data_IF_760773442294
#
_entry.id   IF_760773442294
#
_cell.length_a   1.000
_cell.length_b   1.000
_cell.length_c   1.000
_cell.angle_alpha   90.00
_cell.angle_beta   90.00
_cell.angle_gamma   90.00
#
_symmetry.space_group_name_H-M   'P 1'
#
loop_
_entity.id
_entity.type
_entity.pdbx_description
1 polymer ?
#
# COMPACT_ATOMS: atom_id res chain seq x y z
N UNK A 1 18.55 25.94 21.20
CA UNK A 1 18.79 26.46 19.60
C UNK A 1 18.38 28.03 20.07
N UNK A 2 19.11 28.65 19.64
CA UNK A 2 18.21 30.46 20.03
C UNK A 2 17.75 30.06 19.01
N UNK A 3 16.46 31.06 18.53
CA UNK A 3 16.04 31.75 17.89
C UNK A 3 16.79 32.13 16.78
N UNK A 4 17.05 32.06 15.02
CA UNK A 4 17.52 32.46 14.26
C UNK A 4 16.67 34.03 14.15
N UNK A 5 17.51 34.87 14.26
CA UNK A 5 17.11 36.45 14.24
C UNK A 5 17.55 36.85 12.74
N UNK A 6 16.35 36.67 12.02
CA UNK A 6 16.36 37.03 10.45
C UNK A 6 16.66 38.44 10.12
N UNK A 7 16.97 39.20 11.00
CA UNK A 7 17.29 40.81 10.99
C UNK A 7 18.68 41.09 10.98
N UNK A 8 19.59 39.86 11.58
CA UNK A 8 21.23 40.07 11.54
C UNK A 8 21.91 39.04 11.46
N UNK A 9 21.93 38.05 9.73
CA UNK A 9 22.23 36.83 9.32
C UNK A 9 23.61 37.38 9.41
N UNK A 10 24.44 36.42 9.58
CA UNK A 10 26.27 35.95 9.46
C UNK A 10 26.25 36.14 8.05
N UNK A 11 27.22 36.40 7.12
CA UNK A 11 27.56 36.11 5.74
C UNK A 11 27.62 34.45 5.53
N UNK A 12 27.92 33.73 6.51
CA UNK A 12 27.30 31.86 6.42
C UNK A 12 25.98 31.64 6.67
N UNK A 13 25.13 32.10 7.47
CA UNK A 13 23.83 31.80 7.37
C UNK A 13 23.15 32.76 6.21
N UNK A 14 23.41 34.05 5.82
CA UNK A 14 22.58 34.55 4.46
C UNK A 14 22.87 33.53 3.22
N UNK A 15 24.07 32.96 3.23
CA UNK A 15 24.13 32.11 2.17
C UNK A 15 23.33 30.45 2.32
N UNK A 16 23.16 30.02 3.33
CA UNK A 16 22.68 28.73 3.63
C UNK A 16 21.36 29.44 3.74
N UNK A 17 20.38 29.85 3.89
CA UNK A 17 19.07 31.13 3.72
C UNK A 17 18.88 31.19 1.97
N UNK A 18 19.65 31.69 1.51
CA UNK A 18 19.47 32.36 -0.11
C UNK A 18 19.56 30.50 -0.65
N UNK A 19 20.20 30.13 -0.69
CA UNK A 19 20.09 28.37 -0.95
C UNK A 19 18.88 27.31 -0.94
N UNK A 20 18.40 27.68 0.27
CA UNK A 20 16.87 26.93 0.82
C UNK A 20 16.09 27.74 0.02
N UNK A 21 15.89 29.24 -0.35
CA UNK A 21 15.13 30.28 -0.81
C UNK A 21 14.94 29.73 -2.26
N UNK A 22 16.33 29.69 -2.91
CA UNK A 22 16.36 29.09 -4.27
C UNK A 22 15.88 27.98 -4.41
N UNK A 23 15.87 26.76 -3.83
CA UNK A 23 15.52 25.62 -3.56
C UNK A 23 13.82 25.33 -3.31
N UNK A 24 13.20 26.62 -3.02
CA UNK A 24 11.32 26.88 -2.73
C UNK A 24 11.26 27.75 -4.03
N UNK A 25 12.03 28.06 -4.82
CA UNK A 25 11.76 29.60 -6.10
C UNK A 25 11.76 30.62 -6.20
N UNK A 26 12.57 31.07 -5.04
CA UNK A 26 13.41 32.36 -4.74
C UNK A 26 14.67 32.88 -6.26
N UNK A 27 14.90 33.77 -6.55
CA UNK A 27 15.85 34.03 -7.40
C UNK A 27 16.56 35.49 -6.61
N UNK A 28 17.70 35.33 -7.35
CA UNK A 28 18.62 36.49 -6.57
C UNK A 28 18.17 37.51 -7.52
N UNK A 29 18.69 39.15 -6.88
CA UNK A 29 17.96 40.20 -7.99
C UNK A 29 18.25 40.31 -9.33
N UNK A 30 19.71 40.11 -9.35
CA UNK A 30 20.47 40.27 -11.40
C UNK A 30 19.68 39.23 -12.02
N UNK A 31 19.10 38.18 -11.43
CA UNK A 31 17.90 36.85 -12.35
C UNK A 31 16.84 37.13 -11.87
N UNK A 32 16.45 38.03 -11.26
CA UNK A 32 14.74 38.56 -11.22
C UNK A 32 14.19 39.31 -12.43
N UNK A 33 13.28 38.55 -12.94
CA UNK A 33 13.00 39.37 -14.44
C UNK A 33 11.34 40.56 -14.32
N UNK A 34 11.60 40.44 -13.25
CA UNK A 34 10.24 41.20 -12.85
C UNK A 34 10.38 42.77 -12.37
N UNK A 35 9.49 43.62 -12.10
CA UNK A 35 9.38 44.79 -10.89
C UNK A 35 10.46 44.61 -9.99
N UNK A 36 11.96 45.09 -9.89
CA UNK A 36 12.69 45.00 -8.81
C UNK A 36 12.58 45.80 -7.29
N UNK A 37 11.60 46.36 -7.89
CA UNK A 37 10.80 46.97 -6.40
C UNK A 37 10.21 46.03 -5.76
N UNK A 38 10.10 44.70 -6.12
CA UNK A 38 9.14 44.10 -6.06
C UNK A 38 9.40 42.74 -5.57
N UNK A 39 11.30 42.87 -5.75
CA UNK A 39 11.98 41.79 -5.28
C UNK A 39 11.74 41.43 -3.96
N UNK A 40 12.07 40.38 -3.24
CA UNK A 40 12.19 40.41 -1.68
C UNK A 40 13.69 39.76 -1.61
N UNK A 41 14.44 39.91 -0.70
CA UNK A 41 15.18 39.43 0.37
C UNK A 41 15.00 38.07 0.60
N UNK A 42 15.32 36.87 0.95
CA UNK A 42 15.80 35.05 0.64
C UNK A 42 14.74 35.11 2.04
N UNK A 43 15.22 35.80 2.62
CA UNK A 43 14.58 36.05 4.51
C UNK A 43 13.32 35.88 4.50
N UNK A 44 13.11 36.95 3.95
CA UNK A 44 11.81 37.60 4.06
C UNK A 44 10.58 36.89 2.81
N UNK A 45 11.26 36.18 1.60
CA UNK A 45 10.55 34.90 1.04
C UNK A 45 10.39 33.96 1.57
N UNK A 46 11.09 33.16 2.43
CA UNK A 46 11.23 32.17 2.87
C UNK A 46 9.85 32.57 4.11
N UNK A 47 9.97 33.21 4.91
CA UNK A 47 9.18 33.55 6.07
C UNK A 47 7.93 33.75 5.64
N UNK A 48 7.60 34.50 4.34
CA UNK A 48 5.96 34.51 3.15
C UNK A 48 5.85 33.20 2.90
N UNK A 49 6.89 32.80 2.08
CA UNK A 49 6.64 31.11 1.27
C UNK A 49 6.28 29.90 2.36
N UNK A 50 6.93 29.91 3.85
CA UNK A 50 6.72 29.21 4.69
C UNK A 50 4.93 28.71 5.48
N UNK A 51 4.14 29.93 5.00
CA UNK A 51 2.72 30.06 5.34
C UNK A 51 1.71 29.49 3.79
N UNK A 52 2.84 29.66 2.51
CA UNK A 52 2.25 29.11 1.22
C UNK A 52 2.14 27.72 1.17
N UNK A 53 3.67 27.25 1.44
CA UNK A 53 3.63 25.69 1.81
C UNK A 53 3.25 24.92 2.50
N UNK A 54 3.13 25.63 4.13
CA UNK A 54 1.81 24.55 4.58
C UNK A 54 0.17 24.77 4.28
N UNK A 55 -0.11 25.88 3.61
CA UNK A 55 -1.42 25.57 2.96
C UNK A 55 -1.63 24.69 2.14
N UNK A 56 -0.41 24.93 1.04
CA UNK A 56 -0.33 23.94 0.00
C UNK A 56 -0.63 22.16 0.67
N UNK A 57 0.42 21.93 1.59
CA UNK A 57 0.61 20.91 1.93
C UNK A 57 -0.57 20.43 2.79
N UNK A 58 -1.47 21.35 3.19
CA UNK A 58 -3.04 21.13 3.92
C UNK A 58 -3.73 20.79 2.61
N UNK A 59 -4.03 21.43 1.71
CA UNK A 59 -4.65 21.79 0.74
C UNK A 59 -4.38 20.15 -0.19
N UNK A 60 -3.25 19.85 -0.29
CA UNK A 60 -2.59 18.47 -1.27
C UNK A 60 -3.07 17.16 0.15
N UNK A 61 -3.23 17.36 1.26
CA UNK A 61 -3.62 16.24 2.13
C UNK A 61 -4.99 16.37 1.98
N UNK A 62 -5.99 17.25 2.25
CA UNK A 62 -7.32 17.48 2.13
C UNK A 62 -7.33 16.82 0.44
N UNK A 63 -6.94 17.24 -0.58
CA UNK A 63 -7.10 16.52 -2.02
C UNK A 63 -6.79 15.09 -2.04
N UNK A 64 -5.45 14.94 -1.60
CA UNK A 64 -5.43 13.35 -1.16
C UNK A 64 -6.65 12.45 -0.85
N UNK A 65 -7.22 13.25 0.52
CA UNK A 65 -8.15 12.37 1.24
C UNK A 65 -9.61 12.55 0.88
N UNK A 66 -9.99 13.44 -0.50
CA UNK A 66 -11.14 13.59 -1.42
C UNK A 66 -11.12 12.28 -2.46
N UNK A 67 -9.76 12.01 -3.05
CA UNK A 67 -9.42 11.15 -3.93
C UNK A 67 -9.60 9.89 -3.64
N UNK A 68 -9.14 9.52 -2.38
CA UNK A 68 -9.35 8.03 -1.28
C UNK A 68 -10.41 7.71 -1.24
N UNK A 69 -11.67 8.81 -0.75
CA UNK A 69 -13.22 8.76 -0.25
C UNK A 69 -13.62 8.52 -2.21
N UNK A 70 -12.87 9.28 -2.86
CA UNK A 70 -14.02 8.91 -4.03
C UNK A 70 -13.84 7.47 -4.59
N UNK A 71 -11.99 6.91 -4.81
CA UNK A 71 -12.08 5.99 -5.18
C UNK A 71 -13.03 4.41 -4.34
N UNK A 72 -12.61 4.75 -2.83
CA UNK A 72 -13.72 4.07 -2.01
C UNK A 72 -15.36 3.99 -2.58
N UNK A 73 -15.61 5.12 -2.98
CA UNK A 73 -17.22 4.99 -3.55
C UNK A 73 -17.10 4.35 -4.91
N UNK A 74 -16.78 4.87 -5.74
CA UNK A 74 -16.20 4.06 -6.98
C UNK A 74 -16.10 2.48 -6.55
N UNK A 75 -14.97 1.72 -6.07
CA UNK A 75 -15.05 0.36 -5.97
C UNK A 75 -16.62 -0.07 -5.38
N UNK A 76 -16.52 0.66 -4.18
CA UNK A 76 -18.53 0.40 -3.67
C UNK A 76 -19.51 0.50 -4.50
N UNK A 77 -19.50 0.87 -5.71
CA UNK A 77 -20.48 1.10 -6.75
C UNK A 77 -20.23 -0.15 -8.00
N UNK A 78 -19.07 -0.26 -8.60
CA UNK A 78 -18.86 -1.58 -9.02
C UNK A 78 -19.29 -2.92 -8.47
N UNK A 79 -18.80 -2.63 -7.69
CA UNK A 79 -19.49 -3.66 -6.51
C UNK A 79 -20.68 -4.20 -6.26
N UNK A 80 -21.82 -2.91 -6.21
CA UNK A 80 -23.02 -2.85 -6.29
C UNK A 80 -23.57 -3.37 -7.85
N UNK A 81 -23.20 -2.63 -8.45
CA UNK A 81 -22.98 -3.18 -9.93
C UNK A 81 -23.35 -4.29 -10.26
N UNK A 82 -22.19 -4.82 -9.61
CA UNK A 82 -22.25 -6.43 -10.12
C UNK A 82 -23.10 -7.24 -9.46
N UNK A 83 -23.02 -7.03 -8.16
CA UNK A 83 -24.52 -7.46 -7.46
C UNK A 83 -25.83 -7.20 -8.01
N UNK A 84 -26.17 -6.36 -8.62
CA UNK A 84 -27.33 -6.01 -8.94
C UNK A 84 -27.58 -6.83 -10.51
N UNK A 85 -26.62 -6.33 -11.21
CA UNK A 85 -26.12 -7.96 -12.70
C UNK A 85 -26.75 -8.82 -12.07
N UNK A 86 -26.07 -9.40 -11.21
CA UNK A 86 -26.06 -10.90 -10.89
C UNK A 86 -27.39 -11.15 -10.69
N UNK A 87 -28.14 -10.31 -9.89
CA UNK A 87 -29.64 -10.69 -9.46
C UNK A 87 -30.76 -10.86 -10.34
N UNK A 88 -30.54 -9.36 -11.47
CA UNK A 88 -30.95 -9.43 -12.50
C UNK A 88 -31.25 -10.71 -13.44
N UNK A 89 -29.82 -11.30 -13.26
CA UNK A 89 -29.54 -12.25 -14.15
C UNK A 89 -30.21 -13.60 -13.52
N UNK A 90 -30.14 -13.66 -12.31
CA UNK A 90 -30.55 -14.93 -11.51
C UNK A 90 -32.24 -14.84 -11.45
N UNK A 91 -32.81 -13.62 -11.82
CA UNK A 91 -34.12 -13.79 -11.83
C UNK A 91 -34.75 -13.63 -12.99
N UNK A 92 -34.06 -13.67 -14.26
CA UNK A 92 -33.85 -13.81 -15.53
C UNK A 92 -34.28 -15.34 -15.71
N UNK A 93 -33.28 -15.97 -14.96
CA UNK A 93 -32.93 -17.04 -15.15
C UNK A 93 -34.39 -18.12 -14.75
N UNK A 94 -34.90 -17.78 -13.56
CA UNK A 94 -35.89 -18.63 -12.51
C UNK A 94 -37.13 -18.62 -13.75
N UNK A 95 -37.44 -17.26 -13.90
CA UNK A 95 -38.55 -16.54 -14.76
C UNK A 95 -38.42 -17.90 -15.94
N UNK A 96 -37.69 -17.70 -16.84
CA UNK A 96 -37.31 -18.68 -18.22
C UNK A 96 -37.74 -20.24 -17.94
N UNK A 97 -36.85 -20.80 -16.80
CA UNK A 97 -37.21 -22.07 -16.07
C UNK A 97 -38.14 -22.37 -16.15
N UNK A 98 -38.95 -21.32 -15.58
CA UNK A 98 -40.85 -21.24 -15.34
C UNK A 98 -41.71 -21.46 -16.69
N UNK A 99 -41.34 -20.41 -17.50
CA UNK A 99 -41.99 -20.65 -19.00
C UNK A 99 -41.36 -22.00 -19.62
N UNK A 100 -40.08 -22.84 -19.13
CA UNK A 100 -40.02 -23.80 -19.77
C UNK A 100 -40.60 -24.92 -19.18
N UNK A 101 -40.74 -24.80 -17.76
CA UNK A 101 -41.60 -25.83 -17.29
C UNK A 101 -43.12 -25.92 -18.29
N UNK A 102 -43.97 -24.57 -18.51
CA UNK A 102 -44.96 -24.64 -19.08
C UNK A 102 -45.30 -25.04 -20.34
N UNK A 103 -43.68 -24.51 -20.97
CA UNK A 103 -43.74 -25.17 -22.69
C UNK A 103 -43.78 -26.53 -22.68
N UNK A 104 -43.29 -27.06 -21.35
CA UNK A 104 -43.23 -28.85 -21.70
C UNK A 104 -44.35 -29.48 -21.35
N UNK A 105 -45.35 -28.82 -20.24
CA UNK A 105 -47.00 -28.87 -19.51
C UNK A 105 -47.77 -28.75 -21.25
N UNK A 106 -47.97 -27.72 -21.82
CA UNK A 106 -48.56 -27.74 -23.30
C UNK A 106 -47.93 -28.62 -24.60
N UNK A 107 -46.73 -29.22 -24.28
CA UNK A 107 -46.10 -29.79 -25.16
C UNK A 107 -45.75 -28.96 -26.28
N UNK A 108 -45.59 -28.29 -26.31
CA UNK A 108 -44.94 -27.03 -26.98
C UNK A 108 -43.04 -26.86 -27.20
N UNK A 109 -42.81 -27.87 -28.35
CA UNK A 109 -40.98 -28.37 -28.21
C UNK A 109 -40.87 -27.33 -28.61
N UNK A 110 -40.90 -26.40 -29.57
CA UNK A 110 -40.27 -25.27 -30.55
C UNK A 110 -40.00 -24.04 -29.13
N UNK A 111 -41.15 -23.83 -28.42
CA UNK A 111 -40.80 -23.30 -27.34
C UNK A 111 -39.57 -23.47 -26.43
N UNK A 112 -39.91 -24.46 -26.14
CA UNK A 112 -38.66 -25.35 -25.03
C UNK A 112 -37.64 -25.06 -25.47
N UNK A 113 -37.31 -25.71 -27.24
CA UNK A 113 -36.01 -25.47 -27.38
C UNK A 113 -35.45 -23.65 -27.55
N UNK A 114 -36.12 -22.99 -27.49
CA UNK A 114 -35.95 -21.35 -27.66
C UNK A 114 -35.64 -21.44 -26.43
N UNK A 115 -36.61 -21.35 -25.30
CA UNK A 115 -36.16 -21.00 -24.02
C UNK A 115 -35.08 -21.58 -23.64
N UNK A 116 -34.15 -23.21 -23.96
CA UNK A 116 -33.42 -23.58 -23.70
C UNK A 116 -32.35 -22.69 -23.99
N UNK A 117 -31.92 -22.22 -25.58
CA UNK A 117 -31.12 -21.64 -25.81
C UNK A 117 -31.05 -20.10 -25.18
N UNK A 118 -31.89 -19.50 -24.77
CA UNK A 118 -31.99 -18.39 -24.45
C UNK A 118 -31.55 -18.46 -22.79
N UNK A 119 -32.01 -19.34 -22.14
CA UNK A 119 -31.24 -19.98 -20.97
C UNK A 119 -29.64 -20.64 -21.12
N UNK A 120 -29.31 -21.33 -22.45
CA UNK A 120 -28.12 -21.00 -22.21
C UNK A 120 -26.90 -20.28 -22.64
N UNK A 121 -27.42 -19.10 -23.40
CA UNK A 121 -27.02 -17.57 -23.33
C UNK A 121 -26.94 -16.77 -22.42
N UNK A 122 -27.87 -17.00 -21.32
CA UNK A 122 -27.81 -16.32 -20.20
C UNK A 122 -26.87 -17.15 -19.10
N UNK A 123 -26.58 -18.30 -19.17
CA UNK A 123 -25.87 -19.07 -18.13
C UNK A 123 -24.08 -18.36 -18.23
N UNK A 124 -23.77 -18.06 -19.57
CA UNK A 124 -22.43 -17.52 -20.28
C UNK A 124 -22.51 -16.24 -19.57
N UNK A 125 -23.47 -15.56 -20.09
CA UNK A 125 -23.32 -14.14 -19.31
C UNK A 125 -23.27 -13.72 -17.76
N UNK A 126 -24.12 -14.97 -17.18
CA UNK A 126 -23.78 -15.09 -15.55
C UNK A 126 -22.35 -15.40 -15.25
N UNK A 127 -21.57 -16.30 -15.93
CA UNK A 127 -20.27 -16.69 -16.22
C UNK A 127 -19.02 -15.65 -16.43
N UNK A 128 -19.30 -14.25 -17.57
CA UNK A 128 -18.69 -13.72 -17.68
C UNK A 128 -19.32 -12.49 -17.14
N UNK A 129 -20.25 -12.03 -16.16
CA UNK A 129 -19.77 -11.30 -15.35
C UNK A 129 -19.28 -11.93 -13.94
N UNK A 130 -19.47 -13.06 -13.37
CA UNK A 130 -19.06 -13.67 -12.29
C UNK A 130 -17.34 -13.48 -12.62
N UNK A 131 -16.58 -13.95 -13.65
CA UNK A 131 -15.27 -14.04 -13.99
C UNK A 131 -14.69 -12.92 -13.76
N UNK A 132 -15.48 -11.39 -14.38
CA UNK A 132 -15.35 -9.98 -14.19
C UNK A 132 -15.40 -9.36 -13.02
N UNK A 133 -16.43 -10.16 -12.20
CA UNK A 133 -16.27 -9.61 -10.58
C UNK A 133 -15.07 -10.72 -9.88
N UNK A 134 -14.56 -11.76 -10.45
CA UNK A 134 -13.22 -12.32 -9.41
C UNK A 134 -12.06 -11.57 -10.33
N UNK A 135 -12.19 -10.80 -11.34
CA UNK A 135 -11.06 -9.85 -11.91
C UNK A 135 -11.37 -8.58 -12.09
N UNK A 136 -11.91 -7.64 -11.34
CA UNK A 136 -12.29 -6.44 -11.40
C UNK A 136 -11.54 -5.45 -10.38
N UNK A 137 -10.38 -6.19 -10.42
CA UNK A 137 -9.17 -5.26 -9.73
C UNK A 137 -8.66 -4.32 -10.96
N UNK A 138 -8.94 -3.02 -11.05
CA UNK A 138 -8.79 -2.52 -12.19
C UNK A 138 -6.98 -2.38 -12.48
N UNK A 139 -6.56 -2.67 -13.82
CA UNK A 139 -5.31 -2.97 -14.30
C UNK A 139 -4.46 -2.95 -13.69
N UNK A 140 -4.20 -4.08 -12.77
CA UNK A 140 -2.91 -4.77 -12.13
C UNK A 140 -1.73 -4.07 -12.58
N UNK A 141 -1.26 -3.01 -11.52
CA UNK A 141 -0.63 -1.94 -11.51
C UNK A 141 0.95 -3.40 -12.07
N UNK A 142 2.06 -2.72 -13.16
CA UNK A 142 3.17 -3.71 -13.14
C UNK A 142 4.05 -3.85 -12.27
N UNK A 143 4.11 -3.03 -10.86
CA UNK A 143 4.86 -3.62 -9.91
C UNK A 143 4.43 -4.15 -9.17
N UNK A 144 2.62 -4.32 -8.92
CA UNK A 144 1.96 -5.21 -8.24
C UNK A 144 2.40 -6.79 -9.07
N UNK A 145 1.94 -6.78 -10.19
CA UNK A 145 1.96 -8.07 -11.66
C UNK A 145 3.69 -8.53 -10.83
N UNK A 146 4.90 -7.71 -10.77
CA UNK A 146 6.30 -8.15 -10.80
C UNK A 146 6.40 -8.84 -9.21
N UNK A 147 5.50 -8.21 -8.46
CA UNK A 147 5.75 -8.56 -7.26
C UNK A 147 5.14 -10.54 -6.99
N UNK A 148 3.68 -10.30 -8.00
CA UNK A 148 2.67 -11.32 -7.50
C UNK A 148 4.17 -12.36 -7.92
N UNK A 149 4.11 -12.30 -9.33
CA UNK A 149 4.78 -13.55 -9.73
C UNK A 149 5.84 -13.99 -8.95
N UNK A 150 6.63 -13.01 -8.56
CA UNK A 150 8.15 -13.50 -7.86
C UNK A 150 7.65 -14.14 -6.68
N UNK A 151 6.15 -13.95 -5.86
CA UNK A 151 5.51 -14.39 -4.49
C UNK A 151 4.63 -15.68 -4.99
N UNK A 152 4.46 -15.99 -6.60
CA UNK A 152 3.08 -16.42 -6.97
C UNK A 152 2.78 -18.22 -6.17
N UNK A 153 4.13 -18.56 -6.01
CA UNK A 153 4.22 -20.06 -5.19
C UNK A 153 3.55 -20.31 -3.77
N UNK A 154 3.13 -19.16 -2.89
CA UNK A 154 2.53 -19.02 -2.06
C UNK A 154 1.34 -17.96 -2.07
N UNK A 155 1.39 -16.87 -2.74
CA UNK A 155 0.25 -15.85 -2.80
C UNK A 155 -0.90 -16.38 -3.42
N UNK A 156 -0.90 -17.81 -4.20
CA UNK A 156 -1.70 -18.36 -5.05
C UNK A 156 -2.12 -19.53 -4.54
N UNK A 157 -1.12 -20.12 -3.62
CA UNK A 157 -1.18 -21.76 -3.28
C UNK A 157 -1.46 -21.78 -1.47
N UNK A 158 -1.73 -20.71 -0.76
CA UNK A 158 -1.39 -20.50 0.64
C UNK A 158 -2.30 -19.52 1.24
N UNK A 159 -3.71 -19.59 1.09
CA UNK A 159 -4.70 -18.52 1.50
C UNK A 159 -4.21 -17.92 3.12
N UNK A 160 -3.58 -18.70 4.18
CA UNK A 160 -3.00 -18.15 5.25
C UNK A 160 -2.16 -16.99 4.93
N UNK A 161 -0.78 -17.07 4.31
CA UNK A 161 0.00 -16.78 3.98
C UNK A 161 -0.77 -15.04 3.36
N UNK A 162 -1.70 -15.66 2.30
CA UNK A 162 -1.88 -14.35 1.47
C UNK A 162 -2.66 -13.35 1.90
N UNK A 163 -3.43 -13.80 2.76
CA UNK A 163 -4.42 -12.98 3.75
C UNK A 163 -3.71 -12.14 4.96
N UNK A 164 -2.63 -12.74 5.62
CA UNK A 164 -1.48 -11.88 5.94
C UNK A 164 -0.91 -10.66 5.30
N UNK A 165 -0.44 -10.88 4.22
CA UNK A 165 0.06 -9.95 3.16
C UNK A 165 -1.06 -9.25 3.11
N UNK A 166 -1.86 -9.50 2.84
CA UNK A 166 -3.27 -8.40 2.43
C UNK A 166 -3.44 -7.59 3.49
N UNK A 167 -3.36 -8.41 4.82
CA UNK A 167 -3.64 -7.06 6.30
C UNK A 167 -2.42 -6.13 6.44
N UNK A 168 -1.43 -6.73 6.29
CA UNK A 168 0.10 -6.13 5.94
C UNK A 168 -0.12 -4.89 5.20
N UNK A 169 -0.22 -5.47 4.15
CA UNK A 169 -0.26 -4.21 2.94
C UNK A 169 -1.39 -3.05 3.25
N UNK A 170 -2.27 -3.69 3.65
CA UNK A 170 -3.65 -2.68 4.17
C UNK A 170 -3.22 -1.62 5.26
N UNK A 171 -2.25 -2.27 6.54
CA UNK A 171 -1.99 -1.73 7.44
C UNK A 171 -0.98 -0.34 7.15
N UNK A 172 -0.32 -0.67 6.21
CA UNK A 172 0.99 0.60 5.39
C UNK A 172 0.39 1.86 5.55
N UNK A 173 0.77 3.03 5.79
CA UNK A 173 0.61 4.28 5.45
C UNK A 173 0.42 4.62 3.75
N UNK A 174 -0.60 5.81 3.67
CA UNK A 174 -1.26 5.39 2.34
C UNK A 174 0.23 6.61 1.75
N UNK A 175 1.33 7.32 2.56
CA UNK A 175 1.59 7.74 1.70
C UNK A 175 3.23 7.52 1.16
N UNK A 176 3.20 5.90 1.13
CA UNK A 176 4.12 4.98 0.38
C UNK A 176 3.72 4.66 -1.02
N UNK A 177 4.73 4.55 -1.78
CA UNK A 177 4.59 3.99 -3.12
C UNK A 177 4.37 2.45 -3.12
N UNK A 178 2.98 2.17 -3.87
CA UNK A 178 3.42 0.41 -3.96
C UNK A 178 4.46 -0.33 -3.95
N UNK A 179 5.32 0.47 -4.96
CA UNK A 179 6.56 -0.74 -4.74
C UNK A 179 7.41 -0.47 -2.84
N UNK A 180 7.51 0.41 -2.96
CA UNK A 180 7.52 0.66 -0.85
C UNK A 180 6.37 -0.31 -0.30
N UNK A 181 5.47 -0.18 -0.07
CA UNK A 181 4.59 -0.91 0.31
C UNK A 181 4.82 -2.86 -0.01
N UNK A 182 5.06 -2.67 -0.95
CA UNK A 182 5.26 -4.23 -1.66
C UNK A 182 6.64 -4.75 -1.15
N UNK A 183 7.34 -4.13 -0.66
CA UNK A 183 8.35 -4.61 -0.37
C UNK A 183 8.63 -3.99 1.30
N UNK A 184 7.61 -3.63 1.42
CA UNK A 184 7.73 -3.97 3.30
C UNK A 184 7.34 -5.50 3.63
N UNK A 185 6.09 -5.73 2.57
CA UNK A 185 5.28 -6.77 2.90
C UNK A 185 6.09 -8.12 2.68
N UNK A 186 6.92 -7.86 1.38
CA UNK A 186 7.83 -9.45 1.54
C UNK A 186 8.79 -9.45 2.79
N UNK A 187 9.52 -8.38 3.14
CA UNK A 187 10.02 -8.16 4.42
C UNK A 187 9.24 -9.34 5.48
N UNK A 188 8.09 -8.33 5.84
CA UNK A 188 7.26 -9.06 6.83
C UNK A 188 7.15 -10.17 6.58
N UNK A 189 6.59 -11.01 5.32
CA UNK A 189 6.20 -12.23 5.03
C UNK A 189 7.43 -13.11 5.21
N UNK A 190 8.86 -12.35 5.01
CA UNK A 190 9.98 -13.25 4.98
C UNK A 190 10.47 -13.77 6.77
N UNK A 191 10.06 -12.81 7.28
CA UNK A 191 10.39 -12.52 8.95
C UNK A 191 9.38 -13.67 9.71
N UNK A 192 8.12 -13.71 9.28
CA UNK A 192 6.48 -14.12 9.55
C UNK A 192 6.74 -15.52 9.18
N UNK A 193 7.45 -16.16 8.06
CA UNK A 193 7.22 -17.73 7.56
C UNK A 193 8.55 -17.87 7.18
N UNK A 194 9.51 -17.89 8.42
CA UNK A 194 11.05 -17.85 7.98
C UNK A 194 11.06 -19.54 7.33
N UNK A 195 10.66 -20.71 8.11
CA UNK A 195 10.78 -22.27 7.96
C UNK A 195 10.30 -21.98 6.17
N UNK A 196 9.15 -21.03 5.70
CA UNK A 196 8.43 -21.43 4.78
C UNK A 196 9.40 -21.16 3.27
N UNK A 197 10.36 -20.10 3.44
CA UNK A 197 11.29 -19.75 2.89
C UNK A 197 12.74 -20.35 3.01
N UNK A 198 12.65 -21.31 4.01
CA UNK A 198 14.00 -21.94 3.91
C UNK A 198 13.44 -23.02 3.52
N UNK A 199 12.49 -23.71 3.52
CA UNK A 199 11.59 -24.69 2.95
C UNK A 199 12.21 -24.97 1.62
N UNK A 200 11.96 -23.84 0.61
CA UNK A 200 11.85 -23.47 -0.67
C UNK A 200 13.16 -23.23 -1.03
N UNK A 201 14.50 -22.88 -0.57
CA UNK A 201 15.22 -21.81 -0.14
C UNK A 201 16.89 -22.52 -0.87
N UNK A 202 16.47 -23.78 -1.99
CA UNK A 202 17.54 -24.82 -2.50
C UNK A 202 18.07 -23.97 -3.72
N UNK A 203 17.14 -22.58 -3.87
CA UNK A 203 18.18 -22.52 -5.17
C UNK A 203 17.87 -20.51 -5.64
N UNK A 204 17.93 -19.86 -4.91
CA UNK A 204 18.77 -18.50 -5.53
C UNK A 204 18.95 -17.40 -4.83
N UNK A 205 20.38 -18.12 -4.02
CA UNK A 205 21.00 -16.93 -2.98
C UNK A 205 22.47 -17.17 -3.43
N UNK A 206 22.56 -16.62 -4.40
CA UNK A 206 24.50 -16.48 -4.28
C UNK A 206 24.30 -15.38 -5.26
N UNK A 207 24.66 -14.25 -5.46
CA UNK A 207 25.53 -13.32 -5.47
C UNK A 207 24.76 -11.57 -4.99
N UNK A 208 26.00 -10.94 -4.11
CA UNK A 208 27.60 -10.88 -3.42
C UNK A 208 26.95 -10.22 -2.12
N UNK A 209 27.27 -10.61 -1.04
CA UNK A 209 28.27 -9.90 -0.21
C UNK A 209 29.15 -10.93 0.75
N UNK A 210 30.48 -10.04 0.71
CA UNK A 210 31.55 -10.82 0.75
C UNK A 210 31.66 -11.13 2.30
N UNK A 211 32.60 -12.44 2.63
CA UNK A 211 32.91 -12.79 4.17
C UNK A 211 33.24 -11.51 4.96
N UNK A 212 32.80 -11.36 5.98
CA UNK A 212 33.91 -11.56 7.26
C UNK A 212 33.46 -11.89 8.39
N UNK A 213 33.68 -13.11 8.85
CA UNK A 213 33.99 -13.97 10.21
C UNK A 213 33.44 -13.40 12.00
N UNK A 214 33.04 -14.51 12.23
CA UNK A 214 33.03 -14.55 13.90
C UNK A 214 31.15 -14.44 13.77
N UNK A 215 30.62 -15.59 14.53
CA UNK A 215 30.81 -16.28 15.22
C UNK A 215 30.41 -16.72 16.40
N UNK A 216 29.50 -17.93 16.60
CA UNK A 216 28.86 -17.91 18.38
C UNK A 216 27.23 -18.34 17.72
N UNK A 217 26.50 -19.47 18.18
CA UNK A 217 25.59 -20.13 18.15
C UNK A 217 25.15 -20.13 19.49
N UNK A 218 23.86 -19.37 20.36
CA UNK A 218 23.07 -19.06 20.99
C UNK A 218 21.62 -19.37 20.96
N UNK A 219 20.91 -20.19 21.45
CA UNK A 219 19.55 -20.45 21.74
C UNK A 219 19.07 -19.52 22.53
N UNK A 220 18.01 -19.91 23.29
CA UNK A 220 17.40 -19.47 24.44
C UNK A 220 16.79 -18.09 24.13
N UNK A 221 15.28 -17.90 24.15
CA UNK A 221 14.01 -18.45 25.12
C UNK A 221 13.18 -17.55 25.84
N UNK A 222 12.20 -17.27 25.98
CA UNK A 222 11.06 -16.26 26.45
C UNK A 222 11.30 -15.48 27.94
N UNK A 223 10.67 -14.51 28.26
CA UNK A 223 10.99 -13.68 29.13
C UNK A 223 10.72 -12.10 28.94
N UNK A 224 9.39 -11.49 29.23
CA UNK A 224 8.91 -10.32 29.01
C UNK A 224 9.94 -9.07 29.20
N UNK A 225 10.93 -8.80 28.56
CA UNK A 225 11.94 -8.00 28.82
C UNK A 225 11.34 -6.96 27.75
N UNK A 226 12.05 -5.66 28.30
CA UNK A 226 11.46 -4.62 27.00
C UNK A 226 12.20 -4.36 25.52
N UNK A 227 11.55 -4.84 24.82
CA UNK A 227 12.23 -5.01 23.47
C UNK A 227 13.37 -3.96 23.24
N UNK A 228 14.39 -4.63 22.96
CA UNK A 228 15.63 -3.16 22.72
C UNK A 228 16.52 -3.53 20.82
N UNK A 229 16.78 -2.67 20.31
CA UNK A 229 17.08 -2.85 18.87
C UNK A 229 18.30 -4.16 19.29
N UNK A 230 18.83 -4.28 20.26
CA UNK A 230 20.00 -5.54 20.68
C UNK A 230 19.18 -6.63 20.24
N UNK A 231 18.13 -6.65 20.78
CA UNK A 231 17.22 -8.07 21.11
C UNK A 231 16.56 -8.39 19.79
N UNK A 232 16.23 -7.16 18.93
CA UNK A 232 15.62 -7.58 17.42
C UNK A 232 16.62 -8.72 16.39
N UNK A 233 15.76 -9.91 15.91
CA UNK A 233 16.27 -10.55 15.12
C UNK A 233 16.85 -9.64 14.15
N UNK A 234 17.70 -10.25 13.04
CA UNK A 234 18.31 -9.48 12.23
C UNK A 234 17.57 -8.71 10.98
N UNK A 235 16.66 -9.83 10.59
CA UNK A 235 15.30 -8.69 10.05
C UNK A 235 14.77 -7.99 10.18
N UNK A 236 14.65 -7.92 11.59
CA UNK A 236 13.85 -6.43 12.89
C UNK A 236 15.22 -5.22 12.85
N UNK A 237 16.19 -5.84 12.67
CA UNK A 237 17.44 -4.80 13.16
C UNK A 237 17.06 -3.91 11.88
N UNK A 238 17.19 -4.76 10.44
CA UNK A 238 17.17 -3.99 8.91
C UNK A 238 15.69 -3.00 8.54
N UNK A 239 14.76 -3.83 9.40
CA UNK A 239 13.33 -3.18 9.00
C UNK A 239 13.60 -1.71 9.62
N UNK A 240 13.99 -1.91 11.31
CA UNK A 240 14.13 -0.25 12.28
C UNK A 240 15.20 0.83 11.53
N UNK A 241 16.62 -0.02 10.70
CA UNK A 241 17.33 0.81 10.33
C UNK A 241 16.37 1.07 8.56
N UNK A 242 15.63 0.76 8.53
CA UNK A 242 15.05 1.30 7.12
C UNK A 242 14.15 2.12 7.81
N UNK A 243 13.14 1.78 8.52
CA UNK A 243 12.41 3.02 8.88
C UNK A 243 13.04 4.13 9.68
N UNK A 244 14.14 4.08 9.98
CA UNK A 244 14.79 5.07 10.46
C UNK A 244 15.45 6.29 9.29
N UNK A 245 16.20 4.80 8.73
CA UNK A 245 16.26 5.73 7.35
C UNK A 245 15.17 6.62 6.41
N UNK A 246 14.11 6.00 6.28
CA UNK A 246 13.12 6.35 5.38
C UNK A 246 12.61 7.69 6.38
N UNK A 247 12.78 7.99 7.33
CA UNK A 247 12.72 9.05 8.17
C UNK A 247 11.40 9.02 8.66
N UNK A 248 10.87 7.79 8.76
CA UNK A 248 9.35 7.79 9.14
C UNK A 248 9.00 7.27 10.96
N UNK A 249 10.17 7.57 11.24
CA UNK A 249 10.34 7.67 12.86
C UNK A 249 11.81 7.63 13.45
N UNK A 250 11.65 7.24 14.98
CA UNK A 250 13.16 6.94 15.50
C UNK A 250 13.10 5.71 15.73
N UNK A 251 14.21 4.86 15.94
CA UNK A 251 14.24 3.50 16.10
C UNK A 251 13.47 2.92 17.80
N UNK A 252 13.44 4.50 18.25
CA UNK A 252 12.68 3.83 19.68
C UNK A 252 10.53 3.85 19.36
N UNK A 253 10.22 4.77 18.37
CA UNK A 253 8.77 4.50 17.94
C UNK A 253 8.64 3.25 17.03
N UNK A 254 9.51 2.45 16.47
CA UNK A 254 8.95 1.56 15.90
C UNK A 254 9.50 0.50 17.36
N UNK A 255 10.65 0.25 17.76
CA UNK A 255 10.84 -0.81 18.95
C UNK A 255 9.48 -0.77 20.04
N UNK A 256 9.04 0.17 19.81
CA UNK A 256 7.51 0.91 20.59
C UNK A 256 6.31 0.08 19.92
N UNK A 257 5.91 0.48 19.06
CA UNK A 257 4.78 -0.34 17.76
C UNK A 257 5.25 -1.84 17.98
N UNK A 258 6.11 -2.40 18.07
CA UNK A 258 6.55 -3.73 18.18
C UNK A 258 6.13 -4.42 19.53
N UNK A 259 6.72 -3.83 20.71
CA UNK A 259 6.47 -4.14 22.13
C UNK A 259 5.14 -4.18 21.60
N UNK A 260 4.37 -2.52 21.66
CA UNK A 260 2.40 -2.47 21.56
C UNK A 260 1.39 -3.88 21.00
N UNK A 261 2.47 -3.97 19.86
CA UNK A 261 1.62 -5.60 19.06
C UNK A 261 2.03 -7.13 19.21
N UNK A 262 3.10 -6.78 20.86
CA UNK A 262 3.25 -8.34 21.02
C UNK A 262 2.28 -8.24 23.01
N UNK A 263 2.25 -6.71 22.96
CA UNK A 263 0.97 -7.25 24.09
C UNK A 263 -0.40 -7.32 23.95
N UNK A 264 -0.73 -6.58 22.39
CA UNK A 264 -1.94 -6.93 22.02
C UNK A 264 -2.22 -8.58 21.44
N UNK A 265 -1.55 -8.86 21.04
CA UNK A 265 -1.53 -10.35 20.37
C UNK A 265 -1.25 -11.53 21.85
N UNK A 266 -0.71 -11.09 22.81
CA UNK A 266 -1.05 -11.69 24.40
C UNK A 266 -2.04 -11.53 25.23
N UNK A 267 -2.47 -10.43 24.77
CA UNK A 267 -4.26 -9.92 25.27
C UNK A 267 -5.31 -11.00 24.71
N UNK A 268 -4.94 -11.33 23.48
CA UNK A 268 -5.83 -12.11 22.76
C UNK A 268 -5.63 -13.37 22.92
N UNK A 269 -4.89 -13.97 23.80
CA UNK A 269 -4.58 -15.35 23.79
C UNK A 269 -5.63 -16.36 24.53
N UNK A 270 -6.18 -17.59 23.62
CA UNK A 270 -6.84 -18.59 24.36
C UNK A 270 -6.11 -19.04 25.49
#
# INVERSE_FOLDING_TARGET
MSPVDFDNLTAEQTEVVEKLASDAGWVPEDQWKGDAGKHKPAAEYMRDSKKVINNQKVANRSLEGQLSKLNKKFDSMELRHQQETMAEITALKDRLKEQQRTAVEDGDTDKYDQISKELDGLEEKHREVAKTAEGSGGTESPVFLGWHENNKDWYETNPEMTAEADRFHQSLNDDLSLAEKLAFVDTHMRGAYPDYYKSKGGGNEQEQISDAEAGGGGGVGGGGGKLTYANLPPAGKSACDSFVAAKMGTQADYLKSMQQQEEEYSDVGY
#
